data_IF_946321974858
#
_entry.id   IF_946321974858
#
_cell.length_a   1.000
_cell.length_b   1.000
_cell.length_c   1.000
_cell.angle_alpha   90.00
_cell.angle_beta   90.00
_cell.angle_gamma   90.00
#
_symmetry.space_group_name_H-M   'P 1'
#
loop_
_entity.id
_entity.type
_entity.pdbx_description
1 polymer ?
#
# COMPACT_ATOMS: atom_id res chain seq x y z
N UNK A 1 -18.39 -14.83 5.65
CA UNK A 1 -17.18 -13.77 4.93
C UNK A 1 -16.94 -12.98 5.77
N UNK A 2 -15.89 -12.27 5.91
CA UNK A 2 -14.81 -11.12 6.38
C UNK A 2 -15.90 -9.91 5.57
N UNK A 3 -16.36 -8.86 6.64
CA UNK A 3 -16.82 -7.81 5.65
C UNK A 3 -16.04 -6.73 6.04
N UNK A 4 -15.12 -6.43 4.75
CA UNK A 4 -14.63 -5.92 4.55
C UNK A 4 -14.37 -4.25 4.12
N UNK A 5 -14.22 -3.19 4.26
CA UNK A 5 -14.54 -2.05 4.57
C UNK A 5 -14.35 -1.64 2.99
N UNK A 6 -15.64 -0.64 2.42
CA UNK A 6 -15.61 -0.02 1.23
C UNK A 6 -14.11 0.78 1.13
N UNK A 7 -13.22 0.80 -0.15
CA UNK A 7 -11.99 1.98 -0.60
C UNK A 7 -12.71 2.46 -1.24
N UNK A 8 -12.62 3.62 -1.30
CA UNK A 8 -13.28 5.08 -2.50
C UNK A 8 -11.94 5.20 -3.17
N UNK A 9 -10.93 5.20 -4.26
CA UNK A 9 -10.02 5.52 -4.82
C UNK A 9 -10.60 7.16 -6.29
N UNK A 10 -10.01 7.99 -6.08
CA UNK A 10 -10.36 8.67 -7.48
C UNK A 10 -10.34 8.17 -8.80
N UNK A 11 -10.83 8.25 -10.06
CA UNK A 11 -11.25 7.41 -10.99
C UNK A 11 -9.56 7.84 -11.89
N UNK A 12 -8.67 8.19 -11.37
CA UNK A 12 -7.29 8.56 -11.85
C UNK A 12 -6.62 8.13 -11.36
N UNK A 13 -6.59 7.75 -10.26
CA UNK A 13 -5.96 6.66 -9.46
C UNK A 13 -5.85 5.06 -9.61
N UNK A 14 -4.40 4.67 -10.36
CA UNK A 14 -4.51 3.52 -10.66
C UNK A 14 -3.53 2.36 -10.07
N UNK A 15 -3.98 1.92 -9.44
CA UNK A 15 -2.62 0.94 -9.30
C UNK A 15 -2.70 -0.93 -9.38
N UNK A 16 -1.74 -0.47 -10.42
CA UNK A 16 -1.42 -2.13 -10.84
C UNK A 16 -0.84 -3.14 -10.13
N UNK A 17 -1.05 -4.08 -9.65
CA UNK A 17 -0.58 -4.86 -9.02
C UNK A 17 -0.08 -6.98 -9.67
N UNK A 18 1.51 -6.67 -9.97
CA UNK A 18 1.86 -8.00 -10.78
C UNK A 18 1.31 -8.91 -9.98
N UNK A 19 0.98 -10.11 -10.93
CA UNK A 19 0.74 -11.82 -10.63
C UNK A 19 1.57 -12.09 -9.77
N UNK A 20 1.47 -12.87 -8.47
CA UNK A 20 2.54 -13.58 -7.85
C UNK A 20 2.08 -15.25 -8.64
N UNK A 21 3.29 -16.05 -8.52
CA UNK A 21 2.39 -17.50 -9.10
C UNK A 21 2.87 -18.35 -8.12
N UNK A 22 1.09 -18.03 -7.56
CA UNK A 22 0.89 -19.31 -6.66
C UNK A 22 -0.52 -19.62 -6.54
N UNK A 23 -0.94 -21.01 -6.37
CA UNK A 23 -2.33 -21.37 -6.06
C UNK A 23 -2.67 -21.56 -4.51
N UNK A 24 -2.29 -21.49 -3.88
CA UNK A 24 -2.22 -21.52 -1.67
C UNK A 24 -3.17 -20.18 -2.03
N UNK A 25 -4.31 -21.09 -1.38
CA UNK A 25 -5.39 -19.76 -0.90
C UNK A 25 -5.13 -19.13 0.38
N UNK A 26 -3.77 -19.24 1.09
CA UNK A 26 -3.34 -18.49 2.43
C UNK A 26 -2.40 -17.61 1.52
N UNK A 27 -1.63 -18.15 0.98
CA UNK A 27 -0.95 -17.05 0.30
C UNK A 27 -1.69 -16.04 -0.91
N UNK A 28 -2.43 -16.14 -1.09
CA UNK A 28 -3.81 -15.43 -2.22
C UNK A 28 -4.20 -14.98 -1.15
N UNK A 29 -4.54 -15.24 -0.14
CA UNK A 29 -5.41 -13.94 1.15
C UNK A 29 -4.61 -13.12 1.71
N UNK A 30 -3.21 -13.48 1.88
CA UNK A 30 -1.82 -12.16 2.52
C UNK A 30 -2.00 -11.58 1.23
N UNK A 31 -1.72 -11.60 0.06
CA UNK A 31 -1.44 -10.68 -1.12
C UNK A 31 -2.95 -9.89 -1.20
N UNK A 32 -3.91 -10.32 -1.49
CA UNK A 32 -4.86 -9.63 -1.59
C UNK A 32 -5.40 -8.82 -0.23
N UNK A 33 -4.93 -9.23 1.10
CA UNK A 33 -5.29 -7.95 2.07
C UNK A 33 -4.17 -6.80 1.54
N UNK A 34 -3.03 -7.25 1.52
CA UNK A 34 -1.95 -6.66 0.84
C UNK A 34 -1.84 -5.40 0.41
N UNK A 35 -2.64 -5.60 -1.04
CA UNK A 35 -3.22 -5.19 -1.91
C UNK A 35 -4.14 -3.77 -1.73
N UNK A 36 -5.16 -4.28 -0.90
CA UNK A 36 -6.12 -3.49 0.09
C UNK A 36 -5.75 -2.51 1.03
N UNK A 37 -4.23 -2.89 1.81
CA UNK A 37 -3.81 -2.03 2.24
C UNK A 37 -3.28 -0.92 1.91
N UNK A 38 -2.50 -1.43 0.59
CA UNK A 38 -2.38 0.17 -0.33
C UNK A 38 -3.07 0.63 -0.60
N UNK A 39 -4.45 0.54 -1.00
CA UNK A 39 -5.03 1.39 -1.62
C UNK A 39 -5.70 1.85 -0.53
N UNK A 40 -6.43 1.42 0.79
CA UNK A 40 -6.34 1.87 2.03
C UNK A 40 -5.14 3.32 2.51
N UNK A 41 -3.74 3.31 2.22
CA UNK A 41 -3.34 4.32 2.16
C UNK A 41 -3.12 5.45 1.13
N UNK A 42 -3.43 4.51 0.13
CA UNK A 42 -4.15 5.72 -1.51
C UNK A 42 -5.44 6.65 -1.11
N UNK A 43 -6.76 5.83 -0.63
CA UNK A 43 -7.73 6.23 -0.26
C UNK A 43 -7.68 7.58 1.13
N UNK A 44 -7.11 7.52 2.04
CA UNK A 44 -6.34 8.12 3.09
C UNK A 44 -5.55 9.73 2.43
N UNK A 45 -4.39 9.49 1.55
CA UNK A 45 -3.91 10.37 0.89
C UNK A 45 -4.61 11.55 0.03
N UNK A 46 -5.85 10.58 -0.93
CA UNK A 46 -6.32 11.05 -2.03
C UNK A 46 -7.50 12.07 -1.46
N UNK A 47 -8.31 11.18 -0.42
CA UNK A 47 -9.14 12.29 0.23
C UNK A 47 -9.09 12.85 1.59
N UNK A 48 -7.84 13.11 1.66
CA UNK A 48 -7.65 14.28 2.99
C UNK A 48 -7.87 13.82 3.97
N UNK A 49 -8.62 12.73 4.52
CA UNK A 49 -9.05 11.89 5.49
C UNK A 49 -8.16 10.81 6.53
N UNK A 50 -7.32 10.90 7.34
CA UNK A 50 -6.49 9.94 8.19
C UNK A 50 -7.12 8.95 8.94
N UNK A 51 -8.61 9.03 8.86
CA UNK A 51 -9.46 8.03 9.62
C UNK A 51 -10.70 6.78 8.66
N UNK A 52 -9.99 7.23 7.68
CA UNK A 52 -10.67 5.72 6.95
C UNK A 52 -10.82 4.57 7.08
N UNK A 53 -11.82 3.89 7.05
CA UNK A 53 -12.09 3.16 7.71
C UNK A 53 -11.26 1.43 7.40
N UNK A 54 -10.92 1.81 6.62
CA UNK A 54 -9.91 0.38 5.71
C UNK A 54 -8.71 0.47 6.34
N UNK A 55 -7.88 1.69 6.35
CA UNK A 55 -6.63 1.53 7.51
C UNK A 55 -6.14 0.72 8.75
N UNK A 56 -6.96 1.02 10.13
CA UNK A 56 -6.86 0.22 10.87
C UNK A 56 -7.57 -1.12 10.37
N UNK A 57 -7.72 -1.34 9.25
CA UNK A 57 -8.59 -2.88 9.43
C UNK A 57 -7.28 -3.19 8.85
N UNK A 58 -6.68 -3.14 7.79
CA UNK A 58 -5.45 -3.33 7.17
C UNK A 58 -3.96 -3.18 7.67
N UNK A 59 -4.07 -2.47 8.67
CA UNK A 59 -2.97 -1.66 9.31
C UNK A 59 -2.74 -2.11 10.80
N UNK A 60 -1.82 -2.56 11.45
CA UNK A 60 -1.67 -2.44 12.96
C UNK A 60 -0.42 -1.90 13.35
N UNK A 61 -0.19 -2.00 14.67
CA UNK A 61 1.23 -1.63 15.21
C UNK A 61 1.93 -0.65 14.61
N UNK A 62 3.40 -0.96 14.78
CA UNK A 62 4.10 0.26 14.03
C UNK A 62 3.88 0.58 12.87
N UNK A 63 3.71 -0.30 11.64
CA UNK A 63 3.34 -0.11 10.22
C UNK A 63 1.86 0.56 9.86
N UNK A 64 0.58 0.68 11.36
CA UNK A 64 -0.34 2.02 10.91
C UNK A 64 0.26 3.04 11.85
N UNK A 65 0.64 3.23 12.26
CA UNK A 65 1.44 4.85 12.79
C UNK A 65 2.07 5.24 11.63
N UNK A 66 3.05 4.46 11.05
CA UNK A 66 4.01 4.97 9.92
C UNK A 66 3.28 5.41 8.99
N UNK A 67 2.30 4.69 8.54
CA UNK A 67 1.09 4.93 7.68
C UNK A 67 0.76 6.14 8.14
N UNK A 68 0.23 6.29 9.58
CA UNK A 68 -0.56 7.57 9.44
C UNK A 68 -0.02 8.92 8.93
N UNK A 69 1.63 8.74 9.89
CA UNK A 69 2.55 9.89 9.98
C UNK A 69 2.88 10.35 8.59
N UNK A 70 3.08 9.16 7.26
CA UNK A 70 2.92 9.78 6.31
C UNK A 70 2.13 10.41 5.40
N UNK A 71 0.74 9.67 5.93
CA UNK A 71 -0.64 10.67 5.54
C UNK A 71 -0.78 11.98 5.95
N UNK A 72 -0.45 11.65 6.77
CA UNK A 72 -0.35 13.61 7.69
C UNK A 72 0.69 14.36 7.03
N UNK A 73 1.66 13.90 6.39
CA UNK A 73 3.06 14.65 5.82
C UNK A 73 2.58 14.90 4.51
N UNK A 74 1.57 14.06 3.87
CA UNK A 74 0.82 14.44 2.07
C UNK A 74 0.39 15.59 2.85
N UNK A 75 -0.69 15.54 3.34
CA UNK A 75 -1.72 16.69 4.14
C UNK A 75 -1.39 17.35 4.17
N UNK A 76 -0.29 17.98 5.05
CA UNK A 76 0.47 19.05 5.58
C UNK A 76 1.50 19.59 4.48
N UNK A 77 2.33 18.88 3.71
CA UNK A 77 2.77 19.67 2.49
C UNK A 77 1.48 19.93 1.39
N UNK A 78 0.13 19.98 1.90
CA UNK A 78 -1.18 19.82 0.78
C UNK A 78 -0.76 19.27 -0.89
N UNK A 79 -0.37 18.04 -1.05
CA UNK A 79 -0.22 17.20 -1.97
C UNK A 79 -1.37 16.10 -1.71
N UNK A 80 -1.44 15.28 -3.01
CA UNK A 80 -2.26 14.43 -3.38
C UNK A 80 -1.42 13.75 -4.33
N UNK A 81 -1.87 12.73 -5.58
CA UNK A 81 -1.44 12.06 -6.12
C UNK A 81 -2.58 11.78 -7.18
N UNK A 82 -2.15 11.08 -8.39
CA UNK A 82 -2.96 10.84 -9.41
C UNK A 82 -2.09 10.15 -10.28
N UNK A 83 -2.64 8.64 -11.10
CA UNK A 83 -1.58 8.51 -12.69
C UNK A 83 -1.56 7.01 -12.32
N UNK A 84 -0.73 6.44 -12.02
CA UNK A 84 -0.69 4.99 -12.71
C UNK A 84 0.87 4.29 -11.53
N UNK A 85 0.65 3.94 -10.76
CA UNK A 85 1.52 2.98 -9.87
C UNK A 85 1.39 1.90 -10.33
N UNK A 86 3.06 1.19 -10.52
CA UNK A 86 2.88 -0.28 -10.52
C UNK A 86 3.60 -0.95 -9.32
N UNK A 87 2.86 -1.92 -9.23
CA UNK A 87 3.67 -2.83 -7.88
C UNK A 87 3.80 -4.07 -8.40
N UNK A 88 5.61 -4.43 -8.84
CA UNK A 88 6.52 -5.60 -9.58
C UNK A 88 6.99 -5.89 -8.31
N UNK A 89 7.53 -7.19 -8.87
CA UNK A 89 8.81 -8.01 -8.46
C UNK A 89 7.83 -8.39 -6.77
N UNK A 90 6.90 -9.13 -6.77
CA UNK A 90 5.93 -9.53 -5.73
C UNK A 90 6.32 -10.96 -5.16
N UNK A 91 6.89 -10.65 -4.02
CA UNK A 91 6.88 -11.78 -3.81
C UNK A 91 6.40 -12.16 -1.95
N UNK A 92 6.18 -13.62 -1.75
CA UNK A 92 5.54 -13.89 -0.97
C UNK A 92 6.31 -15.17 0.39
N UNK A 93 6.33 -15.03 1.33
CA UNK A 93 6.86 -15.67 2.16
C UNK A 93 5.99 -16.10 3.52
N UNK A 94 5.44 -17.52 3.81
CA UNK A 94 5.29 -17.63 4.78
C UNK A 94 5.70 -18.22 6.00
N UNK A 95 5.92 -17.32 7.40
CA UNK A 95 6.55 -17.42 8.19
C UNK A 95 6.19 -18.42 9.30
N UNK A 96 4.80 -18.64 9.27
CA UNK A 96 3.98 -19.24 10.09
C UNK A 96 2.55 -19.36 9.28
N UNK A 97 1.86 -20.09 10.15
CA UNK A 97 0.47 -20.10 9.58
C UNK A 97 -0.54 -18.71 10.30
N UNK A 98 -0.09 -17.98 10.83
CA UNK A 98 -0.38 -16.93 11.57
C UNK A 98 0.73 -15.73 11.23
N UNK A 99 1.73 -15.80 9.94
CA UNK A 99 2.83 -14.83 9.85
C UNK A 99 3.23 -15.17 8.78
N UNK A 100 3.52 -13.68 7.64
CA UNK A 100 4.01 -13.67 6.69
C UNK A 100 4.83 -12.38 6.23
N UNK A 101 5.51 -12.47 5.11
CA UNK A 101 6.61 -11.38 4.72
C UNK A 101 6.13 -11.07 3.48
N UNK A 102 5.82 -10.12 3.27
CA UNK A 102 5.58 -9.88 1.63
C UNK A 102 6.95 -8.98 1.23
N UNK A 103 7.52 -8.77 -0.41
CA UNK A 103 8.09 -8.01 -0.90
C UNK A 103 7.70 -7.25 -2.64
N UNK A 104 7.60 -5.85 -2.37
CA UNK A 104 8.41 -5.67 -3.71
C UNK A 104 8.24 -4.28 -3.91
N UNK A 105 8.37 -3.82 -5.22
CA UNK A 105 8.80 -2.47 -5.85
C UNK A 105 7.71 -1.67 -6.02
N UNK A 106 7.37 -0.67 -5.66
CA UNK A 106 6.44 0.62 -6.29
C UNK A 106 7.37 1.26 -6.94
N UNK A 107 6.88 1.55 -8.32
CA UNK A 107 7.40 2.42 -9.56
C UNK A 107 6.26 3.19 -9.90
N UNK A 108 6.66 4.55 -9.35
CA UNK A 108 5.38 5.89 -9.79
C UNK A 108 5.64 6.56 -10.97
N UNK A 109 6.32 6.03 -11.85
CA UNK A 109 7.04 7.01 -12.69
C UNK A 109 5.87 6.71 -13.93
N UNK A 110 4.40 6.31 -13.56
CA UNK A 110 3.33 6.51 -14.14
C UNK A 110 2.26 7.40 -13.68
N UNK A 111 2.88 7.91 -12.54
CA UNK A 111 1.87 8.89 -11.30
C UNK A 111 3.12 10.70 -11.15
N UNK A 112 2.06 11.15 -10.48
CA UNK A 112 2.46 12.49 -10.67
C UNK A 112 1.59 13.54 -9.24
N UNK A 113 2.14 13.95 -8.46
CA UNK A 113 1.53 14.55 -7.39
C UNK A 113 1.05 15.86 -7.77
N UNK A 114 0.32 16.19 -7.12
CA UNK A 114 -0.63 16.72 -7.10
C UNK A 114 -0.69 18.10 -6.15
N UNK A 115 -0.84 19.45 -6.20
CA UNK A 115 -0.81 20.40 -5.32
C UNK A 115 -1.91 20.92 -4.89
N UNK A 116 -2.90 20.66 -3.71
CA UNK A 116 -4.06 20.21 -3.90
C UNK A 116 -5.14 21.88 -3.84
N UNK A 117 -4.31 23.17 -3.29
CA UNK A 117 -4.51 24.27 -3.69
C UNK A 117 -4.89 25.15 -5.07
N UNK A 118 -3.90 24.79 -6.03
CA UNK A 118 -3.01 25.14 -7.18
C UNK A 118 -3.80 23.93 -8.27
N UNK A 119 -3.79 22.81 -7.97
CA UNK A 119 -4.22 21.70 -8.87
C UNK A 119 -2.50 21.81 -9.90
N UNK A 120 -1.73 22.21 -9.63
CA UNK A 120 -0.54 22.10 -10.09
C UNK A 120 -0.31 20.20 -10.45
N UNK A 121 -0.15 20.00 -10.95
CA UNK A 121 0.72 18.50 -11.31
C UNK A 121 2.37 18.19 -11.48
N UNK A 122 2.92 17.31 -10.29
CA UNK A 122 3.98 16.90 -11.09
C UNK A 122 4.41 16.16 -10.97
N UNK A 123 5.09 15.42 -12.25
CA UNK A 123 5.89 13.74 -12.57
C UNK A 123 6.57 13.48 -11.30
N UNK A 124 5.55 12.10 -10.94
CA UNK A 124 6.52 11.59 -10.25
C UNK A 124 8.01 10.46 -11.11
N UNK A 125 8.90 10.20 -9.59
CA UNK A 125 9.76 9.06 -10.69
C UNK A 125 10.22 8.40 -9.42
N UNK A 126 9.70 8.14 -8.41
CA UNK A 126 9.58 7.11 -7.19
C UNK A 126 9.67 5.68 -7.44
N UNK A 127 10.92 5.49 -7.06
CA UNK A 127 10.99 3.53 -7.15
C UNK A 127 11.38 3.44 -5.40
N UNK A 128 10.80 2.63 -5.02
CA UNK A 128 10.76 2.16 -4.03
C UNK A 128 10.47 0.48 -3.79
N UNK A 129 11.53 0.24 -2.88
CA UNK A 129 11.44 -1.06 -2.55
C UNK A 129 10.82 -1.33 -1.03
N UNK A 130 9.32 -2.44 -0.64
CA UNK A 130 9.06 -2.17 0.76
C UNK A 130 8.88 -4.02 1.09
N UNK A 131 9.47 -4.29 2.18
CA UNK A 131 9.05 -5.42 3.00
C UNK A 131 8.14 -5.25 4.07
N UNK A 132 6.73 -6.12 3.91
CA UNK A 132 5.76 -5.28 4.76
C UNK A 132 5.85 -7.56 5.76
N UNK A 133 5.86 -7.01 6.61
CA UNK A 133 5.54 -8.15 7.55
C UNK A 133 3.65 -8.16 8.03
N UNK A 134 2.79 -9.44 7.67
CA UNK A 134 2.23 -9.65 8.01
C UNK A 134 1.50 -10.45 9.36
N UNK A 135 0.37 -10.00 9.85
CA UNK A 135 -0.03 -11.23 10.94
C UNK A 135 -1.63 -10.92 10.34
N UNK A 136 -1.70 -12.28 10.89
CA UNK A 136 -3.34 -12.88 11.08
C UNK A 136 -4.07 -12.36 11.97
N UNK A 137 -5.29 -11.56 12.34
CA UNK A 137 -5.63 -11.43 13.16
C UNK A 137 -7.00 -12.49 13.61
N UNK A 138 -7.95 -11.89 14.58
CA UNK A 138 -8.83 -12.83 14.96
C UNK A 138 -10.22 -12.99 14.42
N UNK A 139 -10.29 -12.02 13.02
CA UNK A 139 -11.20 -12.04 12.22
C UNK A 139 -11.01 -12.85 10.87
N UNK A 140 -9.39 -13.04 11.01
CA UNK A 140 -9.29 -13.43 9.77
C UNK A 140 -8.62 -12.56 8.74
N UNK A 141 -8.36 -11.33 9.19
CA UNK A 141 -7.70 -10.17 8.48
C UNK A 141 -6.05 -10.58 8.50
N UNK A 142 -4.93 -10.25 7.39
CA UNK A 142 -3.92 -9.94 7.22
C UNK A 142 -3.65 -8.74 7.44
N UNK A 143 -3.11 -8.65 8.47
CA UNK A 143 -2.83 -6.85 8.91
C UNK A 143 -1.28 -7.10 8.48
N UNK A 144 -0.80 -6.09 7.89
CA UNK A 144 0.39 -5.23 7.91
C UNK A 144 1.00 -4.55 9.17
N UNK A 145 1.86 -5.10 10.20
CA UNK A 145 2.28 -5.26 11.58
C UNK A 145 3.44 -4.22 11.12
N UNK A 146 4.85 -4.39 10.03
CA UNK A 146 5.47 -3.70 10.18
C UNK A 146 5.96 -3.47 8.57
N UNK A 147 6.38 -2.49 8.20
CA UNK A 147 6.74 -1.96 6.89
C UNK A 147 7.89 -1.06 7.04
N UNK A 148 8.63 -1.74 6.12
CA UNK A 148 10.38 -1.07 6.03
C UNK A 148 10.26 -0.62 4.35
N UNK A 149 10.64 0.22 4.37
CA UNK A 149 10.49 0.96 2.46
C UNK A 149 12.39 1.19 2.27
N UNK A 150 12.57 1.17 1.44
CA UNK A 150 14.22 0.90 1.05
C UNK A 150 14.52 1.88 -0.21
N UNK A 151 15.08 2.78 -0.32
CA UNK A 151 15.14 3.82 -1.52
C UNK A 151 16.47 2.90 -2.08
N UNK A 152 16.42 1.73 -2.62
CA UNK A 152 17.57 0.86 -3.60
C UNK A 152 17.00 0.79 -4.92
N UNK A 153 17.75 1.30 -5.59
CA UNK A 153 17.40 1.91 -7.19
C UNK A 153 17.73 0.25 -7.96
N UNK A 154 18.45 -0.65 -6.62
CA UNK A 154 18.88 -1.92 -7.65
C UNK A 154 18.61 -2.82 -7.29
N UNK A 155 17.74 -3.31 -6.24
CA UNK A 155 16.49 -3.98 -5.54
C UNK A 155 15.19 -4.50 -6.54
N UNK A 156 14.97 -2.84 -7.30
CA UNK A 156 13.86 -2.48 -8.46
C UNK A 156 14.56 -2.79 -9.52
N UNK A 157 15.59 -2.66 -10.07
CA UNK A 157 16.26 -2.77 -11.36
C UNK A 157 15.51 -3.54 -12.34
N UNK A 158 15.31 -2.88 -13.47
CA UNK A 158 14.75 -4.57 -13.91
C UNK A 158 15.77 -5.20 -15.00
#
# INVERSE_FOLDING_TARGET
GIDRPEINLPDDVNNVFEEVDTDDPVELAVLADQERGVNAVDEAVTSGDTQVPALPFYFADSALLESIDYIESMHDDGLSFGGTTRYYKRTIEMQTNSAAVTTYCADMAGSYLIEVESGEQDPDSGKYYYTARQQLNDDGVWQTVIMTTDREDQLCAE
#
